data_IF_777213793403
#
_entry.id   IF_777213793403
#
_cell.length_a   1.000
_cell.length_b   1.000
_cell.length_c   1.000
_cell.angle_alpha   90.00
_cell.angle_beta   90.00
_cell.angle_gamma   90.00
#
_symmetry.space_group_name_H-M   'P 1'
#
loop_
_entity.id
_entity.type
_entity.pdbx_description
1 polymer ?
#
# COMPACT_ATOMS: atom_id res chain seq x y z
N UNK A 1 -23.69 4.32 -29.20
CA UNK A 1 -24.57 4.17 -27.77
C UNK A 1 -23.41 3.28 -27.16
N UNK A 2 -23.58 3.97 -25.74
CA UNK A 2 -22.57 3.36 -24.74
C UNK A 2 -23.15 2.08 -24.18
N UNK A 3 -22.21 1.10 -23.90
CA UNK A 3 -22.17 -0.03 -23.34
C UNK A 3 -21.35 -0.14 -22.35
N UNK A 4 -22.29 -0.41 -20.63
CA UNK A 4 -21.41 -0.68 -19.38
C UNK A 4 -21.48 -2.18 -19.35
N UNK A 5 -20.10 -2.54 -18.86
CA UNK A 5 -19.86 -3.85 -18.63
C UNK A 5 -19.37 -4.39 -17.30
N UNK A 6 -20.12 -5.22 -16.89
CA UNK A 6 -19.47 -5.49 -15.25
C UNK A 6 -19.02 -7.06 -15.63
N UNK A 7 -17.62 -7.10 -14.96
CA UNK A 7 -16.89 -8.16 -14.72
C UNK A 7 -16.87 -8.63 -13.24
N UNK A 8 -17.33 -10.08 -12.84
CA UNK A 8 -17.32 -10.57 -11.69
C UNK A 8 -16.07 -11.87 -12.16
N UNK A 9 -15.03 -11.68 -11.52
CA UNK A 9 -13.68 -12.67 -11.93
C UNK A 9 -13.63 -13.65 -10.73
N UNK A 10 -13.75 -15.01 -11.28
CA UNK A 10 -13.30 -16.12 -10.14
C UNK A 10 -12.36 -16.70 -11.17
N UNK A 11 -11.48 -17.44 -10.40
CA UNK A 11 -9.89 -18.45 -10.77
C UNK A 11 -10.67 -19.57 -12.20
N UNK A 12 -11.46 -19.62 -12.33
CA UNK A 12 -11.55 -20.86 -13.65
C UNK A 12 -12.56 -20.10 -14.28
N UNK A 13 -13.49 -19.43 -14.18
CA UNK A 13 -14.51 -18.64 -15.20
C UNK A 13 -14.90 -16.78 -14.21
N UNK A 14 -15.23 -16.18 -15.25
CA UNK A 14 -15.65 -15.00 -14.90
C UNK A 14 -17.17 -14.87 -15.53
N UNK A 15 -17.73 -14.27 -14.93
CA UNK A 15 -19.14 -13.46 -15.37
C UNK A 15 -19.18 -12.49 -15.89
N UNK A 16 -19.24 -11.99 -17.18
CA UNK A 16 -19.60 -10.80 -18.25
C UNK A 16 -20.94 -10.44 -17.69
N UNK A 17 -21.46 -8.90 -17.33
CA UNK A 17 -22.97 -8.78 -17.49
C UNK A 17 -23.03 -7.34 -18.60
N UNK A 18 -23.74 -7.09 -19.47
CA UNK A 18 -24.02 -5.88 -20.37
C UNK A 18 -25.17 -5.25 -19.90
N UNK A 19 -25.15 -4.18 -20.25
CA UNK A 19 -26.30 -3.44 -20.43
C UNK A 19 -25.97 -2.13 -20.55
N UNK A 20 -27.28 -1.64 -21.41
CA UNK A 20 -27.18 -0.41 -22.27
C UNK A 20 -27.36 0.93 -21.60
N UNK A 21 -27.24 2.07 -22.01
CA UNK A 21 -27.35 3.49 -21.92
C UNK A 21 -28.67 3.49 -20.75
N UNK A 22 -29.40 2.69 -20.82
CA UNK A 22 -30.73 3.37 -20.23
C UNK A 22 -31.05 2.19 -19.25
N UNK A 23 -29.93 1.80 -18.86
CA UNK A 23 -30.07 0.58 -17.44
C UNK A 23 -31.14 -0.65 -18.06
N UNK A 24 -30.75 -0.82 -19.22
CA UNK A 24 -31.51 -1.86 -19.58
C UNK A 24 -30.43 -3.55 -19.52
N UNK A 25 -31.26 -4.36 -19.26
CA UNK A 25 -29.98 -5.76 -19.21
C UNK A 25 -30.12 -6.16 -20.53
N UNK A 26 -29.02 -6.21 -21.26
CA UNK A 26 -28.76 -7.25 -22.41
C UNK A 26 -28.41 -8.20 -22.70
N UNK A 27 -27.50 -8.71 -22.01
CA UNK A 27 -26.88 -9.75 -22.02
C UNK A 27 -25.94 -10.39 -20.88
N UNK A 28 -26.21 -11.67 -20.56
CA UNK A 28 -24.91 -11.94 -20.01
C UNK A 28 -24.46 -13.41 -20.13
N UNK A 29 -23.33 -13.81 -19.82
CA UNK A 29 -22.69 -14.93 -20.01
C UNK A 29 -21.32 -15.33 -19.11
N UNK A 30 -21.34 -16.57 -19.03
CA UNK A 30 -19.90 -17.11 -18.00
C UNK A 30 -19.05 -17.37 -19.17
N UNK A 31 -17.55 -16.87 -19.27
CA UNK A 31 -16.32 -17.19 -19.86
C UNK A 31 -15.56 -18.03 -18.74
N UNK A 32 -14.17 -19.18 -19.63
CA UNK A 32 -13.26 -19.10 -19.25
C UNK A 32 -12.45 -17.61 -18.62
N UNK A 33 -11.90 -18.04 -17.47
CA UNK A 33 -10.91 -16.94 -17.19
C UNK A 33 -9.28 -17.04 -17.44
N UNK A 34 -9.45 -16.84 -19.06
CA UNK A 34 -7.82 -16.76 -19.82
C UNK A 34 -8.40 -15.35 -20.64
N UNK A 35 -6.92 -15.41 -21.35
CA UNK A 35 -6.98 -13.81 -22.28
C UNK A 35 -7.92 -13.83 -23.17
N UNK A 36 -7.89 -15.10 -24.36
CA UNK A 36 -8.65 -15.32 -25.41
C UNK A 36 -9.79 -15.25 -24.99
N UNK A 37 -10.51 -15.64 -24.33
CA UNK A 37 -12.28 -16.14 -24.18
C UNK A 37 -12.46 -14.62 -23.51
N UNK A 38 -11.75 -13.67 -22.48
CA UNK A 38 -11.97 -12.39 -22.20
C UNK A 38 -11.82 -11.77 -23.01
N UNK A 39 -10.86 -11.42 -24.40
CA UNK A 39 -10.84 -10.54 -25.31
C UNK A 39 -12.08 -10.80 -26.09
N UNK A 40 -12.08 -12.17 -26.05
CA UNK A 40 -13.78 -11.99 -27.23
C UNK A 40 -14.54 -11.73 -26.71
N UNK A 41 -15.24 -11.92 -25.88
CA UNK A 41 -16.29 -11.51 -25.21
C UNK A 41 -16.43 -10.17 -25.00
N UNK A 42 -15.45 -9.03 -24.50
CA UNK A 42 -15.61 -7.79 -24.97
C UNK A 42 -15.58 -7.41 -26.16
N UNK A 43 -14.93 -8.29 -27.24
CA UNK A 43 -15.12 -7.45 -28.25
C UNK A 43 -16.29 -7.92 -29.27
N UNK A 44 -16.69 -8.65 -29.12
CA UNK A 44 -18.23 -9.34 -29.14
C UNK A 44 -19.25 -8.05 -28.52
N UNK A 45 -19.03 -6.92 -27.63
CA UNK A 45 -20.02 -6.05 -26.93
C UNK A 45 -19.75 -4.97 -28.29
N UNK A 46 -20.64 -4.40 -28.91
CA UNK A 46 -20.29 -3.00 -29.00
C UNK A 46 -19.70 -2.10 -29.02
N UNK A 47 -19.08 -0.81 -29.40
CA UNK A 47 -18.32 0.14 -29.00
C UNK A 47 -19.54 1.06 -28.54
N UNK A 48 -19.74 1.78 -27.77
CA UNK A 48 -18.39 2.24 -26.79
C UNK A 48 -18.26 1.19 -25.35
N UNK A 49 -17.68 0.69 -25.14
CA UNK A 49 -17.48 0.02 -24.09
C UNK A 49 -16.76 0.62 -22.83
N UNK A 50 -17.73 0.85 -21.62
CA UNK A 50 -17.23 0.80 -20.35
C UNK A 50 -17.18 -0.11 -19.39
N UNK A 51 -16.08 -0.65 -18.62
CA UNK A 51 -15.67 -1.98 -17.95
C UNK A 51 -15.54 -1.45 -16.60
N UNK A 52 -16.37 -2.12 -15.30
CA UNK A 52 -16.14 -1.99 -14.00
C UNK A 52 -15.85 -3.66 -13.95
N UNK A 53 -14.57 -3.74 -13.44
CA UNK A 53 -14.22 -5.15 -12.74
C UNK A 53 -13.83 -4.78 -11.26
N UNK A 54 -14.24 -6.10 -10.10
CA UNK A 54 -14.01 -5.61 -9.13
C UNK A 54 -12.24 -5.88 -8.44
N UNK A 55 -12.16 -5.32 -7.54
CA UNK A 55 -10.59 -5.37 -7.05
C UNK A 55 -10.79 -6.64 -6.54
N UNK A 56 -9.49 -7.47 -6.93
CA UNK A 56 -9.23 -8.89 -6.04
C UNK A 56 -7.86 -9.43 -6.82
N UNK A 57 -7.62 -10.76 -6.73
CA UNK A 57 -6.43 -11.33 -7.06
C UNK A 57 -6.10 -11.11 -8.57
N UNK A 58 -7.12 -11.16 -9.36
CA UNK A 58 -6.62 -11.31 -11.22
C UNK A 58 -6.73 -9.62 -11.53
N UNK A 59 -7.35 -8.64 -10.79
CA UNK A 59 -7.95 -7.18 -11.05
C UNK A 59 -6.21 -6.79 -11.93
N UNK A 60 -5.28 -6.46 -11.57
CA UNK A 60 -4.05 -6.54 -12.59
C UNK A 60 -3.82 -6.80 -14.03
N UNK A 61 -4.09 -8.06 -13.54
CA UNK A 61 -3.77 -8.80 -15.17
C UNK A 61 -4.97 -8.65 -16.15
N UNK A 62 -6.52 -8.24 -15.56
CA UNK A 62 -7.58 -7.97 -16.05
C UNK A 62 -7.90 -6.26 -16.34
N UNK A 63 -6.88 -5.55 -15.56
CA UNK A 63 -6.69 -4.65 -16.22
C UNK A 63 -5.99 -4.15 -17.36
N UNK A 64 -4.53 -5.32 -17.56
CA UNK A 64 -3.77 -5.17 -18.35
C UNK A 64 -4.12 -5.57 -19.43
N UNK A 65 -4.85 -7.08 -19.85
CA UNK A 65 -5.26 -7.39 -20.84
C UNK A 65 -6.44 -6.63 -21.59
N UNK A 66 -7.54 -6.27 -20.51
CA UNK A 66 -8.74 -5.61 -20.91
C UNK A 66 -9.08 -4.53 -21.13
N UNK A 67 -7.92 -3.25 -20.64
CA UNK A 67 -7.77 -2.22 -21.30
C UNK A 67 -7.38 -1.63 -22.32
N UNK A 68 -6.99 -2.01 -23.69
CA UNK A 68 -7.00 -1.92 -24.73
C UNK A 68 -8.21 -1.93 -25.31
N UNK A 69 -9.55 -2.96 -24.60
CA UNK A 69 -10.06 -3.41 -25.36
C UNK A 69 -11.30 -2.49 -25.24
N UNK A 70 -11.03 -1.81 -24.22
CA UNK A 70 -12.63 -0.48 -24.25
C UNK A 70 -12.07 0.98 -24.29
N UNK A 71 -13.20 1.70 -24.20
CA UNK A 71 -12.80 3.65 -23.92
C UNK A 71 -12.45 3.86 -22.31
N UNK A 72 -13.15 3.22 -21.33
CA UNK A 72 -12.93 2.72 -20.11
C UNK A 72 -12.84 1.75 -19.22
N UNK A 73 -12.00 1.66 -18.17
CA UNK A 73 -11.97 0.35 -17.34
C UNK A 73 -11.70 1.32 -16.30
N UNK A 74 -12.33 0.65 -15.02
CA UNK A 74 -12.77 0.92 -13.84
C UNK A 74 -12.64 -0.38 -12.53
N UNK A 75 -11.41 -0.31 -12.07
CA UNK A 75 -11.40 -0.99 -10.88
C UNK A 75 -12.33 -0.57 -9.81
N UNK A 76 -13.34 -1.19 -9.47
CA UNK A 76 -14.09 -0.98 -8.03
C UNK A 76 -13.66 -1.68 -6.81
N UNK A 77 -13.31 -1.26 -5.38
CA UNK A 77 -13.91 -1.73 -4.18
C UNK A 77 -14.59 -1.91 -3.68
N UNK A 78 -15.61 -3.25 -4.41
CA UNK A 78 -16.63 -3.46 -4.12
C UNK A 78 -17.00 -3.81 -2.31
N UNK A 79 -18.05 -3.13 -1.19
CA UNK A 79 -18.24 -3.66 0.15
C UNK A 79 -19.39 -4.78 -0.17
N UNK A 80 -19.05 -5.55 0.60
CA UNK A 80 -19.87 -7.00 0.63
C UNK A 80 -21.19 -6.31 0.99
N UNK A 81 -22.65 -6.67 0.04
CA UNK A 81 -23.72 -6.42 0.13
C UNK A 81 -24.66 -7.44 1.06
N UNK A 82 -25.70 -7.07 1.71
CA UNK A 82 -26.70 -7.89 2.42
C UNK A 82 -27.55 -8.52 1.47
N UNK A 83 -27.78 -9.92 0.63
CA UNK A 83 -28.61 -10.03 0.02
C UNK A 83 -28.12 -11.58 -0.65
N UNK A 84 -29.03 -11.83 -1.24
CA UNK A 84 -28.65 -12.87 -2.06
C UNK A 84 -27.39 -12.67 -3.40
N UNK A 85 -26.23 -13.52 -2.99
CA UNK A 85 -25.40 -13.36 -3.83
C UNK A 85 -25.60 -14.43 -4.86
N UNK A 86 -25.14 -14.04 -6.25
CA UNK A 86 -24.94 -14.57 -7.54
C UNK A 86 -23.96 -13.56 -8.84
N UNK A 87 -22.75 -14.76 -8.75
CA UNK A 87 -22.15 -13.74 -10.15
C UNK A 87 -22.81 -12.74 -11.02
N UNK A 88 -24.01 -13.32 -11.50
CA UNK A 88 -24.66 -12.45 -12.57
C UNK A 88 -25.26 -11.43 -11.83
N UNK A 89 -25.75 -11.60 -11.09
CA UNK A 89 -25.98 -10.05 -10.09
C UNK A 89 -25.38 -9.14 -9.60
N UNK A 90 -23.71 -9.96 -9.02
CA UNK A 90 -22.70 -9.01 -9.18
C UNK A 90 -22.33 -8.49 -10.37
N UNK A 91 -22.11 -9.06 -11.36
CA UNK A 91 -21.93 -8.74 -12.51
C UNK A 91 -22.41 -7.17 -13.27
N UNK A 92 -23.57 -7.68 -13.19
CA UNK A 92 -24.65 -6.43 -13.52
C UNK A 92 -25.18 -4.94 -11.97
N UNK A 93 -24.73 -5.93 -11.11
CA UNK A 93 -24.34 -4.34 -10.25
C UNK A 93 -23.39 -3.40 -10.58
N UNK A 94 -22.10 -4.15 -10.88
CA UNK A 94 -20.68 -3.52 -11.54
C UNK A 94 -21.00 -2.48 -12.46
N UNK A 95 -22.09 -3.51 -13.76
CA UNK A 95 -22.18 -2.17 -14.71
C UNK A 95 -23.21 -1.82 -14.59
N UNK A 96 -24.07 -1.30 -13.84
CA UNK A 96 -24.88 -0.96 -13.23
C UNK A 96 -24.23 0.82 -12.59
N UNK A 97 -23.02 0.27 -11.60
CA UNK A 97 -22.68 0.98 -10.73
C UNK A 97 -21.65 1.91 -11.36
N UNK A 98 -20.88 1.43 -12.33
CA UNK A 98 -20.50 2.27 -13.45
C UNK A 98 -21.21 3.45 -14.18
N UNK A 99 -22.17 2.58 -14.98
CA UNK A 99 -23.25 3.82 -15.88
C UNK A 99 -23.70 4.85 -15.11
N UNK A 100 -24.28 4.55 -13.53
CA UNK A 100 -24.56 5.82 -12.87
C UNK A 100 -23.47 6.61 -12.46
N UNK A 101 -21.89 6.40 -12.49
CA UNK A 101 -21.54 6.93 -11.41
C UNK A 101 -21.02 6.98 -10.14
N UNK A 102 -21.95 5.75 -9.78
CA UNK A 102 -21.96 5.32 -8.36
C UNK A 102 -20.80 3.99 -7.99
N UNK A 103 -19.87 4.51 -8.31
CA UNK A 103 -18.23 3.57 -8.21
C UNK A 103 -17.43 4.76 -7.10
N UNK A 104 -18.12 4.36 -6.10
CA UNK A 104 -17.48 5.30 -4.78
C UNK A 104 -15.63 4.75 -4.91
N UNK A 105 -15.53 3.72 -4.62
CA UNK A 105 -13.92 3.71 -4.52
C UNK A 105 -13.46 3.05 -5.72
N UNK A 106 -12.74 4.09 -6.37
CA UNK A 106 -11.96 3.32 -7.60
C UNK A 106 -10.40 2.84 -7.29
N UNK A 107 -10.07 1.72 -7.71
CA UNK A 107 -8.60 1.57 -7.05
C UNK A 107 -8.00 2.12 -8.40
N UNK A 108 -6.61 2.86 -8.07
CA UNK A 108 -5.82 3.29 -9.11
C UNK A 108 -5.19 1.92 -10.08
N UNK A 109 -4.76 1.59 -11.22
CA UNK A 109 -4.32 0.79 -11.91
C UNK A 109 -3.82 1.29 -13.07
N UNK A 110 -2.49 1.20 -13.43
CA UNK A 110 -2.06 1.88 -14.76
C UNK A 110 -1.26 0.89 -15.44
N UNK A 111 -0.48 0.70 -16.75
CA UNK A 111 -0.05 -0.20 -17.41
C UNK A 111 1.14 0.57 -17.14
N UNK A 112 2.65 -0.08 -17.21
CA UNK A 112 3.87 0.07 -17.48
C UNK A 112 4.72 1.08 -16.34
N UNK A 113 5.86 1.19 -16.91
CA UNK A 113 6.68 2.05 -16.32
C UNK A 113 7.47 1.41 -15.08
N UNK A 114 6.68 1.42 -13.90
CA UNK A 114 6.85 0.48 -13.08
C UNK A 114 6.86 -1.04 -12.56
N UNK A 115 6.12 -1.68 -13.60
CA UNK A 115 5.74 -2.96 -13.10
C UNK A 115 6.47 -4.54 -12.84
N UNK A 116 7.38 -3.97 -13.40
CA UNK A 116 8.95 -4.80 -13.17
C UNK A 116 9.44 -4.28 -11.77
N UNK A 117 9.54 -3.51 -11.03
CA UNK A 117 9.93 -2.78 -10.60
C UNK A 117 8.93 -3.18 -9.02
N UNK A 118 7.80 -3.50 -9.33
CA UNK A 118 6.85 -3.59 -8.47
C UNK A 118 6.57 -5.37 -7.94
N UNK A 119 7.08 -6.00 -9.38
CA UNK A 119 7.57 -7.28 -8.68
C UNK A 119 8.60 -7.61 -8.32
N UNK A 120 9.83 -7.08 -8.09
CA UNK A 120 10.80 -7.10 -7.77
C UNK A 120 10.91 -6.53 -5.79
N UNK A 121 10.21 -5.35 -5.72
CA UNK A 121 9.68 -4.92 -4.68
C UNK A 121 8.77 -6.05 -3.69
N UNK A 122 7.72 -6.49 -4.25
CA UNK A 122 7.27 -7.81 -3.56
C UNK A 122 7.98 -8.77 -3.35
N UNK A 123 9.18 -9.06 -4.23
CA UNK A 123 9.46 -10.49 -3.51
C UNK A 123 10.86 -10.37 -2.74
N UNK A 124 11.62 -8.95 -2.41
CA UNK A 124 11.94 -8.71 -1.26
C UNK A 124 10.98 -8.56 -0.40
N UNK A 125 9.94 -7.84 -0.06
CA UNK A 125 9.08 -7.58 1.05
C UNK A 125 8.74 -9.65 1.35
N UNK A 126 8.30 -9.85 0.54
CA UNK A 126 7.94 -11.74 0.81
C UNK A 126 9.33 -12.16 1.89
N UNK A 127 10.24 -12.37 1.26
CA UNK A 127 11.57 -12.88 1.37
C UNK A 127 11.42 -12.29 2.99
N UNK A 128 11.87 -10.72 3.34
CA UNK A 128 11.98 -9.77 4.61
C UNK A 128 10.73 -10.79 5.44
N UNK A 129 9.61 -10.80 5.11
CA UNK A 129 8.45 -11.53 5.76
C UNK A 129 8.81 -12.66 6.37
N UNK A 130 9.82 -13.67 5.09
CA UNK A 130 9.97 -14.75 5.95
C UNK A 130 10.81 -14.97 6.99
N UNK A 131 12.07 -14.43 6.55
CA UNK A 131 13.39 -14.10 6.91
C UNK A 131 12.58 -14.11 8.49
N UNK A 132 11.83 -12.54 8.80
CA UNK A 132 11.30 -12.58 10.38
C UNK A 132 10.47 -13.44 11.12
N UNK A 133 9.66 -14.46 10.51
CA UNK A 133 9.00 -15.69 10.57
C UNK A 133 10.06 -16.63 11.37
N UNK A 134 11.03 -17.15 10.81
CA UNK A 134 12.15 -17.86 11.22
C UNK A 134 12.58 -16.90 11.55
N UNK A 135 13.23 -15.77 12.47
CA UNK A 135 14.02 -15.22 13.43
C UNK A 135 12.72 -15.38 14.39
N UNK A 136 11.42 -15.15 14.68
CA UNK A 136 10.68 -15.14 15.57
C UNK A 136 10.71 -16.57 16.28
N UNK A 137 10.92 -17.59 15.12
CA UNK A 137 10.53 -19.19 15.57
C UNK A 137 11.82 -19.30 16.34
N UNK A 138 13.12 -18.97 16.17
CA UNK A 138 14.56 -19.13 16.61
C UNK A 138 14.14 -18.54 18.13
N UNK A 139 13.69 -17.10 18.34
CA UNK A 139 13.69 -17.15 19.42
C UNK A 139 12.32 -17.21 20.40
N UNK A 140 11.50 -18.23 19.95
CA UNK A 140 10.44 -18.90 20.30
C UNK A 140 10.91 -20.11 21.32
N UNK A 141 12.18 -20.77 19.99
CA UNK A 141 12.23 -22.05 20.77
C UNK A 141 13.30 -21.74 21.99
N UNK A 142 14.36 -20.61 22.01
CA UNK A 142 14.90 -20.77 22.46
C UNK A 142 14.38 -20.15 24.09
N UNK A 143 13.57 -19.38 24.65
CA UNK A 143 12.48 -18.58 25.12
C UNK A 143 11.35 -20.02 25.92
N UNK A 144 10.75 -20.92 24.56
CA UNK A 144 10.65 -21.88 25.26
C UNK A 144 11.19 -23.28 26.26
N UNK A 145 12.77 -22.28 26.03
CA UNK A 145 13.85 -23.47 27.48
C UNK A 145 14.32 -22.60 28.36
N UNK A 146 13.78 -21.63 28.90
CA UNK A 146 14.06 -20.45 29.40
C UNK A 146 15.26 -20.04 28.83
N UNK A 147 15.88 -19.93 28.03
CA UNK A 147 16.95 -18.96 27.47
C UNK A 147 16.85 -17.62 26.99
N UNK A 148 16.78 -16.31 27.65
CA UNK A 148 16.59 -15.01 27.78
C UNK A 148 16.71 -14.68 26.28
N UNK A 149 16.69 -14.08 25.13
CA UNK A 149 17.05 -13.42 24.39
C UNK A 149 16.65 -12.02 23.80
N UNK A 150 17.51 -11.39 23.68
CA UNK A 150 17.01 -9.72 23.58
C UNK A 150 18.28 -9.58 22.06
N UNK A 151 17.44 -8.49 21.58
CA UNK A 151 18.39 -8.12 20.26
C UNK A 151 18.31 -8.84 19.04
N UNK A 152 19.80 -9.00 18.21
CA UNK A 152 19.86 -10.03 17.34
C UNK A 152 21.02 -10.28 17.60
N UNK A 153 21.61 -10.75 18.72
CA UNK A 153 22.87 -10.91 18.89
C UNK A 153 22.96 -12.86 18.54
N UNK A 154 21.19 -13.41 18.83
CA UNK A 154 21.01 -15.16 18.09
C UNK A 154 21.30 -15.21 17.02
N UNK A 155 21.26 -14.50 16.22
CA UNK A 155 21.48 -14.51 14.92
C UNK A 155 22.79 -14.50 14.04
N UNK A 156 23.88 -13.87 13.92
CA UNK A 156 25.08 -14.34 13.78
C UNK A 156 25.54 -15.57 13.69
N UNK A 157 26.30 -15.95 12.59
CA UNK A 157 26.89 -17.28 13.19
C UNK A 157 28.20 -17.60 13.32
N UNK A 158 29.16 -16.93 13.77
CA UNK A 158 29.81 -16.70 14.86
C UNK A 158 29.56 -16.74 16.40
N UNK A 159 28.13 -16.57 16.67
CA UNK A 159 27.17 -17.22 18.18
C UNK A 159 26.66 -17.67 18.43
N UNK A 160 26.52 -18.73 17.10
CA UNK A 160 25.29 -19.63 16.84
C UNK A 160 25.76 -21.17 17.88
N UNK A 161 26.87 -21.22 18.22
CA UNK A 161 27.29 -22.65 19.02
C UNK A 161 26.67 -21.81 20.47
N UNK A 162 27.37 -21.43 21.06
CA UNK A 162 26.60 -20.69 22.45
C UNK A 162 25.42 -20.65 22.46
N UNK A 163 24.62 -20.41 21.63
CA UNK A 163 22.86 -20.54 21.47
C UNK A 163 22.82 -21.58 21.88
N UNK A 164 23.23 -22.47 20.94
CA UNK A 164 23.37 -24.36 20.61
C UNK A 164 23.12 -24.77 22.10
N UNK A 165 24.38 -24.37 22.25
CA UNK A 165 24.77 -24.80 23.73
C UNK A 165 23.65 -24.81 24.68
N UNK A 166 23.12 -23.41 24.98
CA UNK A 166 21.89 -23.19 26.04
C UNK A 166 20.53 -23.87 25.75
N UNK A 167 20.94 -24.83 24.61
CA UNK A 167 19.37 -25.81 24.28
C UNK A 167 19.86 -27.18 24.33
N UNK A 168 18.51 -28.34 25.29
CA UNK A 168 19.19 -29.17 25.96
C UNK A 168 18.87 -30.21 23.98
N UNK A 169 20.03 -31.55 24.06
CA UNK A 169 20.44 -31.84 23.00
C UNK A 169 18.95 -32.30 21.78
N UNK A 170 17.94 -32.70 22.50
CA UNK A 170 16.75 -33.25 21.94
C UNK A 170 16.35 -31.70 21.26
N UNK A 171 16.70 -30.35 21.55
CA UNK A 171 15.92 -29.18 20.68
C UNK A 171 17.00 -28.79 19.93
N UNK A 172 18.33 -29.29 19.83
CA UNK A 172 19.55 -28.73 18.88
C UNK A 172 19.28 -28.44 17.34
N UNK A 173 18.91 -29.83 17.12
CA UNK A 173 18.58 -30.11 15.96
C UNK A 173 17.60 -29.40 14.94
N UNK A 174 16.84 -29.59 15.58
CA UNK A 174 15.39 -28.04 15.67
C UNK A 174 16.16 -26.92 15.01
N UNK A 175 16.59 -26.02 16.26
CA UNK A 175 17.58 -24.59 16.30
C UNK A 175 18.35 -24.27 14.99
N UNK A 176 19.58 -25.63 14.85
CA UNK A 176 20.10 -26.07 13.45
C UNK A 176 19.17 -25.69 12.01
N UNK A 177 17.97 -26.48 11.97
CA UNK A 177 17.30 -26.62 11.10
C UNK A 177 16.95 -25.03 10.87
N UNK A 178 16.60 -24.62 11.44
CA UNK A 178 15.91 -23.48 11.74
C UNK A 178 17.12 -21.77 11.37
N UNK A 179 18.67 -21.99 11.22
CA UNK A 179 19.27 -21.40 10.91
C UNK A 179 19.46 -21.88 9.91
N UNK A 180 19.24 -23.05 9.16
CA UNK A 180 19.75 -23.25 7.79
C UNK A 180 18.56 -22.64 6.64
N UNK A 181 17.30 -22.95 7.60
CA UNK A 181 16.77 -21.70 6.79
C UNK A 181 16.79 -20.51 6.80
N UNK A 182 17.21 -19.55 7.81
CA UNK A 182 17.16 -18.51 8.04
C UNK A 182 18.63 -18.17 6.97
N UNK A 183 19.53 -18.65 6.93
CA UNK A 183 20.82 -18.52 5.74
C UNK A 183 20.34 -18.59 4.47
N UNK A 184 19.92 -19.26 3.91
CA UNK A 184 18.82 -19.18 2.84
C UNK A 184 17.83 -18.00 2.47
N UNK A 185 16.99 -17.68 3.55
CA UNK A 185 16.49 -16.52 3.15
C UNK A 185 17.07 -15.54 2.98
N UNK A 186 18.40 -15.38 3.87
CA UNK A 186 18.92 -14.59 4.16
C UNK A 186 19.94 -13.72 2.69
N UNK A 187 20.23 -14.58 1.99
CA UNK A 187 20.82 -15.03 0.47
C UNK A 187 20.08 -14.60 -0.60
N UNK A 188 18.67 -15.30 -0.21
CA UNK A 188 17.71 -14.65 -1.85
C UNK A 188 17.16 -13.48 -0.91
N UNK A 189 16.76 -12.87 0.38
CA UNK A 189 16.95 -11.57 0.63
C UNK A 189 17.76 -10.38 0.27
N UNK A 190 18.76 -11.04 -0.05
CA UNK A 190 20.11 -9.83 -0.74
C UNK A 190 20.42 -9.79 -2.15
N UNK A 191 20.05 -11.39 -2.45
CA UNK A 191 19.77 -10.71 -3.95
C UNK A 191 18.86 -10.26 -4.58
N UNK A 192 17.02 -10.65 -4.09
CA UNK A 192 15.88 -10.09 -4.32
C UNK A 192 16.71 -7.97 -3.84
N UNK A 193 17.10 -7.74 -2.61
CA UNK A 193 17.55 -6.48 -3.15
C UNK A 193 17.84 -5.98 -3.59
N UNK A 194 19.29 -6.38 -4.16
CA UNK A 194 20.29 -5.97 -4.94
C UNK A 194 19.50 -6.12 -6.24
N UNK A 195 18.76 -6.91 -6.76
CA UNK A 195 17.91 -7.15 -8.30
C UNK A 195 16.43 -5.78 -8.37
N UNK A 196 16.15 -5.31 -7.24
CA UNK A 196 15.00 -4.64 -6.79
C UNK A 196 15.94 -2.94 -7.01
N UNK A 197 16.70 -2.76 -6.38
CA UNK A 197 17.75 -1.51 -6.61
C UNK A 197 18.38 -1.19 -7.82
N UNK A 198 18.55 -2.26 -8.39
CA UNK A 198 19.80 -2.33 -10.45
C UNK A 198 18.23 -1.92 -11.09
N UNK A 199 16.38 -2.70 -10.61
CA UNK A 199 15.70 -1.85 -11.90
C UNK A 199 15.36 -0.37 -11.09
N UNK A 200 15.51 -0.37 -9.95
CA UNK A 200 15.10 1.30 -9.50
C UNK A 200 15.74 2.38 -10.04
N UNK A 201 17.08 2.23 -10.23
CA UNK A 201 18.05 3.03 -10.87
C UNK A 201 17.91 3.44 -12.16
N UNK A 202 17.05 2.73 -12.85
CA UNK A 202 16.74 3.01 -14.43
C UNK A 202 15.94 4.23 -14.53
N UNK A 203 15.67 4.05 -13.43
CA UNK A 203 14.67 5.48 -13.62
C UNK A 203 15.29 6.87 -13.29
N UNK A 204 14.71 7.76 -13.48
CA UNK A 204 15.43 9.20 -13.17
C UNK A 204 15.22 9.68 -11.37
N UNK A 205 13.55 9.40 -11.06
CA UNK A 205 13.21 9.39 -10.30
C UNK A 205 13.44 9.10 -9.20
N UNK A 206 14.27 8.13 -9.54
CA UNK A 206 14.70 7.42 -8.01
C UNK A 206 16.23 7.73 -7.31
N UNK A 207 16.83 8.59 -8.09
CA UNK A 207 17.97 9.59 -8.05
C UNK A 207 16.90 10.84 -6.71
N UNK A 208 15.87 11.53 -7.63
CA UNK A 208 15.44 12.62 -7.36
C UNK A 208 14.60 12.07 -5.36
N UNK A 209 13.99 11.12 -5.65
CA UNK A 209 13.15 10.80 -3.86
C UNK A 209 14.54 10.23 -2.92
N UNK A 210 15.56 9.84 -3.48
CA UNK A 210 16.48 9.36 -2.81
C UNK A 210 17.38 10.87 -2.02
N UNK A 211 17.38 12.05 -2.89
CA UNK A 211 17.60 13.07 -2.12
C UNK A 211 16.98 13.19 -0.95
N UNK A 212 15.67 12.97 -0.61
CA UNK A 212 14.96 13.35 0.89
C UNK A 212 15.48 12.73 1.93
N UNK A 213 15.48 13.30 2.74
CA UNK A 213 15.94 12.66 3.71
C UNK A 213 15.75 11.74 4.78
N UNK A 214 16.27 10.63 5.29
CA UNK A 214 15.80 9.36 5.52
C UNK A 214 15.06 8.23 4.37
N UNK A 215 14.87 8.48 3.31
CA UNK A 215 14.98 7.75 1.74
C UNK A 215 16.18 7.31 1.43
N UNK A 216 16.50 6.16 1.92
CA UNK A 216 17.32 5.09 0.99
C UNK A 216 17.08 4.86 0.07
N UNK A 217 18.34 3.83 -0.62
CA UNK A 217 17.83 2.98 -1.86
C UNK A 217 16.72 2.31 -1.58
N UNK A 218 16.71 1.24 -0.79
CA UNK A 218 15.82 0.26 -0.79
C UNK A 218 14.05 0.95 -0.56
N UNK A 219 13.71 2.19 0.24
CA UNK A 219 12.92 3.14 0.71
C UNK A 219 12.33 3.67 -0.69
N UNK A 220 13.06 4.22 -1.72
CA UNK A 220 12.91 4.88 -3.19
C UNK A 220 12.56 3.68 -4.11
N UNK A 221 13.24 2.59 -4.14
CA UNK A 221 12.42 1.36 -5.12
C UNK A 221 11.32 1.09 -4.34
N UNK A 222 10.95 0.42 -3.20
CA UNK A 222 9.29 0.25 -2.70
C UNK A 222 8.13 1.19 -3.04
N UNK A 223 9.05 2.75 -3.05
CA UNK A 223 8.18 3.60 -3.14
C UNK A 223 7.31 4.14 -4.64
N UNK A 224 8.15 4.03 -5.70
CA UNK A 224 7.85 4.05 -6.90
C UNK A 224 7.07 3.37 -7.13
N UNK A 225 7.08 1.69 -7.48
CA UNK A 225 5.92 1.08 -8.06
C UNK A 225 4.68 1.60 -7.38
N UNK A 226 4.60 1.60 -6.00
CA UNK A 226 2.82 1.89 -5.00
C UNK A 226 2.52 3.32 -5.60
N UNK A 227 3.50 4.34 -5.60
CA UNK A 227 3.12 5.73 -6.08
C UNK A 227 2.57 5.30 -7.56
N UNK A 228 3.64 5.29 -8.64
CA UNK A 228 3.32 5.61 -9.70
C UNK A 228 3.53 6.71 -10.57
N UNK A 229 2.47 7.71 -10.20
CA UNK A 229 2.48 8.90 -10.55
C UNK A 229 2.35 9.63 -9.93
N UNK A 230 2.75 11.04 -9.56
CA UNK A 230 2.49 11.83 -8.15
C UNK A 230 1.28 12.24 -8.51
N UNK A 231 0.98 12.95 -9.86
CA UNK A 231 -0.13 13.76 -10.12
C UNK A 231 -1.86 13.08 -9.89
N UNK A 232 -1.74 12.00 -9.50
CA UNK A 232 -2.96 10.89 -8.83
C UNK A 232 -3.55 11.93 -8.04
N UNK A 233 -3.08 11.89 -6.77
CA UNK A 233 -2.61 12.45 -5.88
C UNK A 233 -3.02 14.53 -5.70
N UNK A 234 -4.41 14.99 -5.62
CA UNK A 234 -4.47 15.90 -5.73
C UNK A 234 -3.77 16.80 -5.09
N UNK A 235 -3.62 16.74 -3.64
CA UNK A 235 -2.75 17.37 -3.04
C UNK A 235 -2.08 16.60 -1.66
N UNK A 236 -1.21 16.92 -1.15
CA UNK A 236 -0.25 16.82 0.22
C UNK A 236 -1.66 15.51 1.21
N UNK A 237 -2.97 16.54 1.28
CA UNK A 237 -3.34 15.55 2.36
C UNK A 237 -4.12 14.59 2.14
N UNK A 238 -4.19 14.35 0.83
CA UNK A 238 -5.07 12.90 -0.08
C UNK A 238 -3.72 12.04 -0.04
N UNK A 239 -2.28 12.28 -0.18
CA UNK A 239 -1.67 11.29 -0.40
C UNK A 239 -1.11 10.79 1.11
N UNK A 240 -1.44 11.73 2.17
CA UNK A 240 -1.40 11.33 3.56
C UNK A 240 -2.54 10.21 3.86
N UNK A 241 -3.33 10.56 3.32
CA UNK A 241 -4.75 9.28 3.71
C UNK A 241 -4.34 7.90 3.57
N UNK A 242 -3.60 7.94 1.72
CA UNK A 242 -3.26 7.10 0.95
C UNK A 242 -2.21 6.18 1.95
N UNK A 243 -0.98 7.08 2.51
CA UNK A 243 -0.41 6.48 2.93
C UNK A 243 -0.58 6.26 4.59
N UNK A 244 -1.75 6.23 5.14
CA UNK A 244 -1.90 5.93 6.25
C UNK A 244 -1.65 7.05 7.37
N UNK A 245 -1.38 7.95 6.79
CA UNK A 245 -0.27 9.30 8.17
C UNK A 245 -1.73 10.11 8.32
N UNK A 246 -2.86 10.23 7.25
CA UNK A 246 -3.69 10.91 7.37
C UNK A 246 -4.58 10.98 8.89
N UNK A 247 -5.38 12.05 9.12
CA UNK A 247 -6.10 12.06 10.32
C UNK A 247 -7.64 11.81 9.92
N UNK A 248 -7.88 11.30 10.30
CA UNK A 248 -9.88 11.02 10.57
C UNK A 248 -9.97 11.36 11.47
N UNK A 249 -11.33 12.42 11.83
CA UNK A 249 -12.16 13.04 12.90
C UNK A 249 -13.37 12.67 12.32
N UNK A 250 -13.66 11.62 13.20
CA UNK A 250 -14.91 11.30 13.58
C UNK A 250 -15.65 12.16 14.27
N UNK A 251 -16.77 12.99 13.68
CA UNK A 251 -17.68 14.22 14.57
C UNK A 251 -19.32 13.50 14.71
N UNK A 252 -19.77 12.83 15.92
CA UNK A 252 -20.61 12.89 15.73
C UNK A 252 -21.59 14.25 16.88
N UNK A 253 -22.33 15.16 16.34
CA UNK A 253 -22.68 16.26 17.24
C UNK A 253 -23.94 16.26 16.78
N UNK A 254 -24.97 16.42 17.83
CA UNK A 254 -26.46 16.58 17.00
C UNK A 254 -26.79 17.69 17.58
N UNK A 255 -28.02 18.45 17.09
CA UNK A 255 -28.21 19.86 17.24
C UNK A 255 -29.26 19.94 18.40
N UNK A 256 -28.31 20.84 19.30
CA UNK A 256 -29.28 21.64 20.17
C UNK A 256 -29.83 22.76 19.93
N UNK A 257 -30.89 22.79 21.12
CA UNK A 257 -31.73 24.40 21.17
C UNK A 257 -30.57 25.03 21.87
N UNK A 258 -30.08 26.64 21.44
CA UNK A 258 -29.55 27.31 22.09
C UNK A 258 -30.33 28.44 22.75
N UNK A 259 -29.99 29.58 23.84
CA UNK A 259 -30.19 29.96 24.49
C UNK A 259 -30.99 30.80 24.18
N UNK A 260 -30.81 30.96 22.64
CA UNK A 260 -31.90 32.18 21.71
C UNK A 260 -32.98 30.90 21.18
N UNK A 261 -33.18 29.84 21.17
CA UNK A 261 -33.69 29.06 20.59
C UNK A 261 -33.74 28.95 19.58
N UNK A 262 -32.29 29.10 18.78
CA UNK A 262 -31.88 28.55 17.81
C UNK A 262 -31.41 27.03 17.80
N UNK A 263 -31.13 26.40 16.35
CA UNK A 263 -30.47 24.97 16.43
C UNK A 263 -29.03 25.57 16.13
N UNK A 264 -28.32 25.00 16.95
CA UNK A 264 -26.84 25.17 17.25
C UNK A 264 -26.31 23.73 17.38
N UNK A 265 -25.48 23.15 16.52
CA UNK A 265 -24.74 22.37 16.79
C UNK A 265 -23.79 21.99 18.23
N UNK A 266 -24.23 20.94 18.78
CA UNK A 266 -23.31 20.57 20.01
C UNK A 266 -22.12 20.45 19.77
N UNK A 267 -21.44 20.54 20.69
CA UNK A 267 -20.05 20.47 21.12
C UNK A 267 -19.61 19.00 20.56
N UNK A 268 -19.09 18.70 19.59
CA UNK A 268 -18.58 17.71 19.20
C UNK A 268 -17.90 16.85 19.82
N UNK A 269 -18.33 15.51 20.49
CA UNK A 269 -16.86 14.62 20.69
C UNK A 269 -16.56 13.86 19.91
N UNK A 270 -15.19 14.46 19.39
CA UNK A 270 -13.97 14.10 18.69
C UNK A 270 -13.18 13.11 19.03
N UNK A 271 -13.67 11.74 18.11
CA UNK A 271 -12.69 10.64 18.01
C UNK A 271 -11.39 10.63 16.95
N UNK A 272 -9.98 11.21 17.24
CA UNK A 272 -9.22 11.46 16.39
C UNK A 272 -8.67 10.15 16.30
N UNK A 273 -8.65 9.40 14.99
CA UNK A 273 -7.62 8.71 14.34
C UNK A 273 -6.93 8.44 13.32
N UNK A 274 -5.60 7.83 12.83
CA UNK A 274 -5.60 7.30 11.31
C UNK A 274 -6.49 6.88 10.59
N UNK A 275 -6.31 6.87 9.47
CA UNK A 275 -7.07 6.00 8.23
C UNK A 275 -6.94 4.92 8.55
N UNK A 276 -7.88 4.12 8.49
CA UNK A 276 -7.60 2.47 8.49
C UNK A 276 -7.39 1.90 7.37
N UNK A 277 -7.83 2.32 5.95
CA UNK A 277 -8.08 2.26 4.74
C UNK A 277 -6.41 2.61 4.06
N UNK A 278 -5.62 2.28 4.33
CA UNK A 278 -4.19 2.72 3.26
C UNK A 278 -3.28 1.62 2.88
N UNK A 279 -2.38 2.09 2.37
CA UNK A 279 -1.41 1.22 1.89
C UNK A 279 -0.12 0.92 3.01
N UNK A 280 -0.15 -0.33 3.13
CA UNK A 280 0.98 -0.50 3.96
C UNK A 280 2.20 -0.17 4.15
N UNK A 281 2.38 -0.11 2.95
CA UNK A 281 4.01 -0.24 1.98
C UNK A 281 4.54 1.22 2.53
N UNK A 282 3.81 2.07 2.39
CA UNK A 282 4.29 3.67 1.93
C UNK A 282 3.98 4.02 3.67
N UNK A 283 2.99 3.63 4.01
CA UNK A 283 2.84 3.95 5.90
C UNK A 283 4.63 3.02 6.37
N UNK A 284 5.07 2.22 6.53
CA UNK A 284 6.06 1.62 6.68
C UNK A 284 7.48 2.52 6.14
N UNK A 285 7.72 2.85 4.83
CA UNK A 285 8.11 3.48 3.74
C UNK A 285 8.76 5.18 4.87
N UNK A 286 7.40 5.92 4.77
CA UNK A 286 7.79 7.02 5.94
C UNK A 286 7.66 7.07 7.18
N UNK A 287 7.35 5.94 7.94
CA UNK A 287 7.32 6.16 9.78
C UNK A 287 8.97 5.59 9.70
N UNK A 288 9.42 4.94 8.91
CA UNK A 288 11.18 4.50 8.69
C UNK A 288 12.01 5.15 8.39
N UNK A 289 11.65 6.24 7.59
CA UNK A 289 12.38 7.31 7.33
C UNK A 289 12.39 8.04 8.36
N UNK A 290 10.95 8.65 8.87
CA UNK A 290 11.07 9.64 10.13
C UNK A 290 12.20 9.16 11.07
N UNK A 291 11.90 7.59 11.74
CA UNK A 291 12.98 6.98 12.63
C UNK A 291 14.18 7.34 11.81
N UNK A 292 14.88 7.15 10.50
CA UNK A 292 16.27 7.13 10.33
C UNK A 292 16.52 8.71 10.47
N UNK A 293 15.67 9.91 10.30
CA UNK A 293 16.03 11.66 10.37
C UNK A 293 16.23 11.32 11.87
N UNK A 294 15.35 11.20 12.51
CA UNK A 294 15.18 11.41 14.05
C UNK A 294 16.91 10.61 14.67
N UNK A 295 17.28 9.64 14.18
CA UNK A 295 18.11 9.16 14.92
C UNK A 295 19.65 9.16 13.89
N UNK A 296 19.64 9.54 12.82
CA UNK A 296 21.02 9.58 12.17
C UNK A 296 21.41 11.39 11.39
N UNK A 297 20.45 12.04 11.21
CA UNK A 297 19.90 13.26 10.97
C UNK A 297 19.97 14.70 11.60
N UNK A 298 20.09 14.58 12.30
CA UNK A 298 20.93 16.05 13.44
C UNK A 298 20.37 16.79 13.08
N UNK A 299 21.59 16.96 12.15
CA UNK A 299 21.77 18.74 11.02
C UNK A 299 20.77 19.14 10.25
N UNK A 300 19.80 18.17 9.93
CA UNK A 300 18.67 18.27 8.79
C UNK A 300 17.63 19.71 9.83
N UNK A 301 17.10 19.79 8.72
CA UNK A 301 15.84 20.80 9.66
C UNK A 301 14.44 20.28 10.00
N UNK A 302 14.39 18.96 9.41
CA UNK A 302 13.30 18.10 9.64
C UNK A 302 13.66 17.59 11.35
N UNK A 303 15.05 17.56 11.77
CA UNK A 303 14.87 17.02 13.07
C UNK A 303 14.89 17.65 13.66
N UNK A 304 15.30 19.12 13.25
CA UNK A 304 15.01 20.64 14.29
C UNK A 304 13.94 20.42 14.38
N UNK A 305 12.99 20.43 13.54
CA UNK A 305 11.29 20.22 13.92
C UNK A 305 11.05 19.46 14.54
N UNK A 306 11.72 17.88 14.47
CA UNK A 306 10.94 17.30 15.50
C UNK A 306 11.37 17.46 16.85
N UNK A 307 12.80 18.26 17.15
CA UNK A 307 12.94 18.83 18.38
C UNK A 307 11.80 19.71 19.09
N UNK A 308 12.14 21.01 18.36
CA UNK A 308 10.50 21.80 18.57
C UNK A 308 9.48 21.54 19.18
N UNK A 309 9.13 20.51 18.30
CA UNK A 309 7.73 19.26 18.53
C UNK A 309 7.80 19.14 19.95
N UNK A 310 8.96 18.60 20.47
CA UNK A 310 8.95 18.08 21.69
C UNK A 310 8.70 19.40 22.77
N UNK A 311 9.62 19.85 22.90
CA UNK A 311 9.83 20.83 22.88
C UNK A 311 8.40 21.95 23.52
N UNK A 312 7.87 21.66 22.66
CA UNK A 312 6.79 22.10 22.61
C UNK A 312 5.24 21.41 22.63
N UNK A 313 6.03 20.17 23.53
CA UNK A 313 5.07 19.35 24.52
C UNK A 313 4.26 18.30 23.55
N UNK A 314 4.98 18.02 22.59
CA UNK A 314 4.36 17.16 21.63
C UNK A 314 4.70 15.52 22.10
N UNK A 315 4.34 14.42 22.06
CA UNK A 315 4.29 13.13 22.52
C UNK A 315 5.32 12.64 21.41
N UNK A 316 6.77 11.74 21.73
CA UNK A 316 7.71 11.52 20.74
C UNK A 316 6.97 11.43 19.63
N UNK A 317 5.83 10.18 19.93
CA UNK A 317 5.13 9.00 18.64
C UNK A 317 4.39 10.43 17.83
N UNK A 318 3.65 11.27 18.48
CA UNK A 318 3.42 12.25 17.31
C UNK A 318 3.68 13.29 16.71
N UNK A 319 5.12 13.50 17.29
CA UNK A 319 6.30 14.61 16.92
C UNK A 319 6.53 13.43 15.09
N UNK A 320 7.21 12.25 15.87
CA UNK A 320 7.44 11.26 14.73
C UNK A 320 6.53 11.15 13.36
N UNK A 321 4.92 10.95 14.16
CA UNK A 321 4.35 10.76 12.52
C UNK A 321 4.13 12.27 12.08
N UNK A 322 4.27 13.16 12.54
CA UNK A 322 4.39 14.62 11.86
C UNK A 322 5.78 14.73 11.30
N UNK A 323 6.98 14.17 11.34
CA UNK A 323 7.58 14.25 10.39
C UNK A 323 7.50 13.73 9.19
N UNK A 324 7.07 12.57 9.13
CA UNK A 324 6.27 11.25 8.42
C UNK A 324 5.67 11.80 7.63
N UNK A 325 5.12 12.58 8.05
CA UNK A 325 3.95 13.28 6.97
C UNK A 325 4.71 14.39 6.11
N UNK A 326 5.72 15.23 6.51
CA UNK A 326 6.56 16.02 6.26
C UNK A 326 6.97 15.84 5.06
N UNK A 327 7.88 14.47 5.16
CA UNK A 327 8.68 13.45 4.17
C UNK A 327 7.98 13.10 3.66
N UNK A 328 6.34 12.69 3.33
CA UNK A 328 5.86 11.98 2.89
C UNK A 328 5.63 13.71 1.78
N UNK A 329 5.23 14.95 2.19
CA UNK A 329 4.94 15.59 1.51
C UNK A 329 6.19 16.00 0.23
N UNK A 330 7.28 15.71 0.90
CA UNK A 330 8.62 16.21 0.50
C UNK A 330 8.75 15.14 -0.58
N UNK A 331 8.55 14.33 -0.64
CA UNK A 331 8.69 13.10 -1.29
C UNK A 331 7.88 13.27 -2.34
N UNK A 332 6.46 13.85 -2.57
CA UNK A 332 5.53 13.89 -3.50
C UNK A 332 5.72 15.25 -4.63
N UNK A 333 6.39 16.21 -3.31
CA UNK A 333 6.63 17.69 -4.27
C UNK A 333 7.88 17.43 -5.20
N UNK A 334 9.18 16.68 -5.01
CA UNK A 334 10.31 16.47 -5.55
C UNK A 334 9.79 15.81 -6.59
N UNK A 335 8.84 14.67 -6.51
CA UNK A 335 8.50 13.60 -7.39
C UNK A 335 7.64 14.99 -8.72
N UNK A 336 6.57 15.55 -8.58
CA UNK A 336 6.17 16.28 -9.19
C UNK A 336 6.70 17.51 -9.65
N UNK A 337 8.10 18.14 -9.18
CA UNK A 337 8.87 19.10 -9.48
C UNK A 337 9.84 18.27 -10.71
N UNK A 338 10.44 17.23 -10.68
CA UNK A 338 11.40 16.27 -10.79
C UNK A 338 12.96 17.15 -10.40
N UNK A 339 12.97 17.81 -9.01
CA UNK A 339 14.21 18.62 -8.54
C UNK A 339 14.58 17.38 -7.24
N UNK A 340 16.07 18.19 -7.23
CA UNK A 340 16.22 17.05 -5.89
C UNK A 340 16.23 18.02 -4.66
N UNK A 341 15.75 17.33 -3.77
CA UNK A 341 15.73 17.94 -1.89
C UNK A 341 16.85 18.97 -1.74
N UNK A 342 16.30 20.08 -1.56
CA UNK A 342 17.07 21.27 -1.15
C UNK A 342 16.32 21.84 0.34
N UNK A 343 17.14 21.92 1.94
CA UNK A 343 17.14 21.42 2.77
C UNK A 343 16.60 23.34 3.25
N UNK A 344 17.28 24.54 2.72
CA UNK A 344 17.04 25.55 2.17
C UNK A 344 15.37 25.87 2.34
N UNK A 345 14.37 25.01 1.31
CA UNK A 345 13.34 25.45 1.03
C UNK A 345 12.34 25.17 1.99
N UNK A 346 13.12 24.73 3.55
CA UNK A 346 12.21 24.23 4.60
C UNK A 346 12.49 25.46 5.55
N UNK A 347 13.46 26.07 5.55
CA UNK A 347 13.63 27.16 6.39
C UNK A 347 12.66 28.34 6.64
N UNK A 348 11.72 28.56 5.15
CA UNK A 348 10.83 29.46 5.16
C UNK A 348 9.42 29.29 4.99
N UNK A 349 8.91 28.07 6.11
CA UNK A 349 7.88 27.55 5.86
C UNK A 349 7.69 27.65 7.86
N UNK A 350 7.87 28.44 8.25
CA UNK A 350 7.42 28.94 9.83
C UNK A 350 6.16 29.59 9.79
#
# INVERSE_FOLDING_TARGET
MDRYIGLDAHTSSCTVAVIGQSGKRLHSQVVETNTKALIEVIRSVPKERHLCIEEGPHSNWLYEVLSPQVQEIVVALVNESRGPKSDKLDAFGLAEQLRIGAVRTKVYKKRGGFARLGYRAKAHALLVADSVRVQSRIKALLRSRGVATAGGDVYPTSERDEWLLKLPQSARSLAQLLYMEYDGLEGLRQRAEREMILEARKHDVYRIIQSCPGIGEIRAAQLMPVVVIPFRFANKRVFWSYCGLGIVMRSSSDWVRGRDGQWIKAPVQQTRGLNRNFNRVLKAVFKGAATTVIGRAQDEPLYRHYVRLLDGGTKPNLAKLTIARQIAAIVLALWRSMEVYDPRRLGHAT
#
